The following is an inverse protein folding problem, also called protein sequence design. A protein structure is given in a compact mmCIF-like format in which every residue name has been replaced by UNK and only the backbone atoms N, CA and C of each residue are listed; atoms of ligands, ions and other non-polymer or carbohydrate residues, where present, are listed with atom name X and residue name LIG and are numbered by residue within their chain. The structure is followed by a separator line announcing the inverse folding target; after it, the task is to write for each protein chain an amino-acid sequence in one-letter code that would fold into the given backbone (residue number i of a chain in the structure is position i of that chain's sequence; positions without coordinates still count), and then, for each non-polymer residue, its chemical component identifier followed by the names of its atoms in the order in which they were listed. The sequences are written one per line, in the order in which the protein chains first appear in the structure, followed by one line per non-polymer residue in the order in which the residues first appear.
data_IF_852589885325
#
_entry.id   IF_852589885325
#
_cell.length_a   1.000
_cell.length_b   1.000
_cell.length_c   1.000
_cell.angle_alpha   90.00
_cell.angle_beta   90.00
_cell.angle_gamma   90.00
#
_symmetry.space_group_name_H-M   'P 1'
#
loop_
_entity.id
_entity.type
_entity.pdbx_description
1 polymer ?
#
# COMPACT_ATOMS: atom_id res chain seq x y z
N UNK A 1 16.47 -1.97 -5.76
CA UNK A 1 14.96 -2.52 -5.70
C UNK A 1 14.36 -3.82 -6.30
N UNK A 2 13.20 -3.38 -5.34
CA UNK A 2 12.06 -5.12 -6.34
C UNK A 2 11.37 -4.81 -7.48
N UNK A 3 11.24 -5.05 -8.01
CA UNK A 3 10.04 -4.53 -9.06
C UNK A 3 8.93 -6.03 -9.17
N UNK A 4 7.47 -5.70 -9.09
CA UNK A 4 6.65 -6.51 -9.00
C UNK A 4 5.95 -6.12 -10.48
N UNK A 5 6.06 -7.27 -11.48
CA UNK A 5 5.32 -7.55 -12.66
C UNK A 5 4.08 -8.45 -12.24
N UNK A 6 3.17 -7.83 -13.32
CA UNK A 6 1.48 -9.14 -13.19
C UNK A 6 1.24 -9.18 -13.69
N UNK A 7 1.17 -10.98 -13.67
CA UNK A 7 0.06 -11.43 -14.85
C UNK A 7 -1.54 -12.13 -14.52
N UNK A 8 -2.10 -11.68 -15.48
CA UNK A 8 -3.69 -12.32 -15.20
C UNK A 8 -3.78 -13.71 -15.94
N UNK A 9 -4.67 -14.35 -14.80
CA UNK A 9 -4.76 -16.11 -15.37
C UNK A 9 -6.02 -15.81 -15.34
N UNK A 10 -7.10 -15.94 -16.49
CA UNK A 10 -8.48 -16.46 -16.27
C UNK A 10 -8.91 -17.71 -16.52
N UNK A 11 -10.07 -18.25 -16.32
CA UNK A 11 -10.75 -19.50 -15.87
C UNK A 11 -10.65 -20.35 -16.88
N UNK A 12 -9.85 -20.24 -18.00
CA UNK A 12 -9.74 -21.03 -19.45
C UNK A 12 -8.06 -21.04 -19.60
N UNK A 13 -7.48 -20.10 -19.09
CA UNK A 13 -6.34 -20.72 -19.12
C UNK A 13 -5.65 -22.07 -18.35
N UNK A 14 -5.22 -22.78 -18.84
CA UNK A 14 -4.34 -24.46 -18.72
C UNK A 14 -3.63 -24.16 -17.41
N UNK A 15 -3.21 -23.05 -16.86
CA UNK A 15 -2.71 -23.66 -15.47
C UNK A 15 -4.03 -22.40 -14.33
N UNK A 16 -5.22 -22.52 -14.58
CA UNK A 16 -5.81 -22.06 -13.56
C UNK A 16 -6.52 -23.25 -12.48
N UNK A 17 -6.54 -24.68 -13.22
CA UNK A 17 -6.69 -25.71 -11.88
C UNK A 17 -5.63 -25.78 -11.30
N UNK A 18 -4.35 -25.97 -12.01
CA UNK A 18 -3.17 -25.89 -10.76
C UNK A 18 -2.60 -24.66 -9.77
N UNK A 19 -3.09 -23.08 -10.09
CA UNK A 19 -3.27 -22.14 -9.07
C UNK A 19 -4.37 -22.65 -8.17
N UNK A 20 -5.47 -23.41 -8.62
CA UNK A 20 -6.60 -23.33 -7.48
C UNK A 20 -6.48 -23.94 -6.76
N UNK A 21 -5.45 -25.46 -7.31
CA UNK A 21 -5.28 -26.22 -5.85
C UNK A 21 -4.23 -25.70 -4.92
N UNK A 22 -3.33 -25.05 -5.30
CA UNK A 22 -2.55 -24.29 -4.83
C UNK A 22 -3.10 -23.55 -3.56
N UNK A 23 -3.38 -22.64 -4.13
CA UNK A 23 -4.29 -21.44 -3.11
C UNK A 23 -5.29 -22.26 -2.12
N UNK A 24 -6.07 -23.33 -2.73
CA UNK A 24 -6.80 -23.82 -1.82
C UNK A 24 -5.91 -25.11 -0.63
N UNK A 25 -4.85 -25.40 -1.20
CA UNK A 25 -4.15 -26.10 0.07
C UNK A 25 -3.62 -24.98 1.01
N UNK A 26 -2.94 -24.08 -0.15
CA UNK A 26 -2.73 -22.71 1.30
C UNK A 26 -3.10 -22.25 2.37
N UNK A 27 -4.66 -22.00 1.77
CA UNK A 27 -5.56 -21.83 2.88
C UNK A 27 -5.70 -22.48 4.33
N UNK A 28 -5.43 -24.43 3.82
CA UNK A 28 -5.94 -25.18 4.47
C UNK A 28 -4.44 -24.76 5.35
N UNK A 29 -3.16 -25.18 4.60
CA UNK A 29 -2.17 -25.17 5.87
C UNK A 29 -2.05 -23.40 6.67
N UNK A 30 -2.74 -22.67 6.29
CA UNK A 30 -2.69 -21.60 6.81
C UNK A 30 -4.00 -21.86 8.46
N UNK A 31 -4.81 -22.53 7.97
CA UNK A 31 -5.71 -22.74 9.15
C UNK A 31 -5.26 -23.95 10.15
N UNK A 32 -4.32 -24.66 9.27
CA UNK A 32 -3.54 -25.63 10.29
C UNK A 32 -2.72 -25.32 11.18
N UNK A 33 -2.00 -24.02 10.65
CA UNK A 33 -0.86 -23.21 11.21
C UNK A 33 -1.62 -22.02 12.57
N UNK A 34 -2.57 -21.57 12.47
CA UNK A 34 -3.30 -21.06 13.22
C UNK A 34 -4.16 -22.04 14.13
N UNK A 35 -4.67 -22.79 13.97
CA UNK A 35 -4.80 -23.93 15.11
C UNK A 35 -4.11 -24.35 15.87
N UNK A 36 -2.95 -25.02 15.20
CA UNK A 36 -1.59 -25.50 16.38
C UNK A 36 -1.18 -24.54 16.79
N UNK A 37 -1.26 -23.13 16.42
CA UNK A 37 -0.50 -21.89 17.67
C UNK A 37 -1.60 -21.67 18.95
N UNK A 38 -2.98 -22.06 18.62
CA UNK A 38 -4.14 -21.30 19.52
C UNK A 38 -4.17 -22.36 20.43
N UNK A 39 -4.26 -24.35 19.86
CA UNK A 39 -4.23 -24.93 20.77
C UNK A 39 -3.23 -25.11 21.54
N UNK A 40 -2.11 -24.52 21.23
CA UNK A 40 -1.02 -24.81 22.07
C UNK A 40 -1.52 -23.62 23.51
N UNK A 41 -1.76 -22.05 23.25
CA UNK A 41 -1.90 -21.23 23.81
C UNK A 41 -3.08 -21.49 25.40
N UNK A 42 -4.02 -22.17 24.59
CA UNK A 42 -5.13 -22.71 25.21
C UNK A 42 -5.42 -23.74 26.26
N UNK A 43 -4.20 -24.55 25.62
CA UNK A 43 -4.09 -25.66 26.17
C UNK A 43 -3.07 -25.95 27.64
N UNK A 44 -2.18 -25.01 27.30
CA UNK A 44 -1.38 -24.37 28.87
C UNK A 44 -3.08 -23.68 29.79
N UNK A 45 -4.23 -22.86 29.61
CA UNK A 45 -4.93 -22.21 30.43
C UNK A 45 -5.98 -23.51 30.91
N UNK A 46 -6.47 -24.62 29.76
CA UNK A 46 -7.76 -25.57 30.03
C UNK A 46 -6.63 -26.69 30.04
N UNK A 47 -5.98 -27.07 31.04
CA UNK A 47 -4.93 -28.97 31.11
C UNK A 47 -5.84 -29.38 31.21
N UNK A 48 -6.59 -30.03 31.81
CA UNK A 48 -7.59 -31.28 31.66
C UNK A 48 -8.16 -31.55 30.36
N UNK A 49 -8.93 -31.01 30.08
CA UNK A 49 -9.70 -31.02 29.05
C UNK A 49 -8.56 -31.07 27.14
N UNK A 50 -7.46 -30.51 27.51
CA UNK A 50 -6.63 -30.75 26.38
C UNK A 50 -5.34 -31.62 26.76
N UNK A 51 -5.33 -32.43 27.75
CA UNK A 51 -4.38 -33.37 28.18
C UNK A 51 -3.61 -34.32 27.08
N UNK A 52 -4.23 -35.10 26.18
CA UNK A 52 -3.55 -36.31 25.09
C UNK A 52 -3.27 -35.33 23.92
N UNK A 53 -3.61 -34.14 23.87
CA UNK A 53 -3.28 -33.04 22.84
C UNK A 53 -2.16 -32.84 23.28
N UNK A 54 -2.10 -32.23 25.04
CA UNK A 54 -0.70 -31.70 25.29
C UNK A 54 0.64 -32.96 25.69
N UNK A 55 0.11 -33.70 25.68
CA UNK A 55 1.19 -34.97 26.08
C UNK A 55 1.70 -35.14 24.81
N UNK A 56 0.84 -35.18 23.18
CA UNK A 56 1.28 -35.55 22.27
C UNK A 56 2.46 -34.87 21.68
N UNK A 57 2.03 -33.56 21.98
CA UNK A 57 2.95 -32.40 21.66
C UNK A 57 4.12 -32.19 22.91
N UNK A 58 3.99 -32.31 24.09
CA UNK A 58 5.52 -32.45 24.48
C UNK A 58 6.49 -33.77 24.51
N UNK A 59 5.59 -34.94 24.45
CA UNK A 59 6.52 -36.12 23.53
C UNK A 59 7.30 -35.51 22.63
N UNK A 60 6.51 -34.70 21.73
CA UNK A 60 7.35 -34.18 20.30
C UNK A 60 8.20 -33.13 20.92
N UNK A 61 8.09 -32.16 21.68
CA UNK A 61 9.14 -31.10 22.34
C UNK A 61 10.31 -32.33 22.86
N UNK A 62 10.00 -32.82 23.96
CA UNK A 62 11.05 -33.18 24.32
C UNK A 62 12.42 -34.13 23.25
N UNK A 63 11.93 -34.72 22.19
CA UNK A 63 12.39 -35.39 21.12
C UNK A 63 13.06 -34.02 20.21
N UNK A 64 12.18 -32.80 20.35
CA UNK A 64 13.42 -31.68 19.53
C UNK A 64 14.50 -31.42 20.31
N UNK A 65 14.36 -30.96 21.53
CA UNK A 65 15.45 -31.01 22.53
C UNK A 65 16.57 -31.53 22.68
N UNK A 66 16.11 -32.67 22.48
CA UNK A 66 17.31 -33.97 22.37
C UNK A 66 17.90 -33.68 21.52
N UNK A 67 17.90 -33.39 20.17
CA UNK A 67 17.86 -33.44 18.83
C UNK A 67 19.10 -31.99 18.53
N UNK A 68 18.66 -30.83 19.09
CA UNK A 68 18.87 -29.48 18.83
C UNK A 68 19.98 -29.11 19.66
N UNK A 69 21.25 -29.15 20.12
CA UNK A 69 22.38 -29.22 20.51
C UNK A 69 22.50 -27.62 20.65
N UNK A 70 22.07 -26.55 21.74
CA UNK A 70 21.97 -25.72 21.89
C UNK A 70 20.42 -24.72 21.89
N UNK A 71 19.50 -25.61 21.58
CA UNK A 71 18.11 -24.14 21.15
C UNK A 71 17.44 -24.96 22.47
N UNK A 72 17.39 -24.04 23.35
CA UNK A 72 16.47 -24.25 24.57
C UNK A 72 15.26 -23.88 23.75
N UNK A 73 13.99 -24.90 23.73
CA UNK A 73 13.25 -24.87 23.09
C UNK A 73 12.44 -24.02 24.98
N UNK A 74 12.08 -23.01 25.38
CA UNK A 74 11.46 -22.84 26.69
C UNK A 74 9.75 -23.30 26.36
N UNK A 75 9.30 -24.24 26.91
CA UNK A 75 8.01 -24.85 27.29
C UNK A 75 7.30 -23.41 27.99
N UNK A 76 8.06 -22.43 28.54
CA UNK A 76 7.62 -21.36 29.46
C UNK A 76 7.21 -19.86 28.54
N UNK A 77 7.30 -20.69 26.70
CA UNK A 77 6.73 -19.49 26.05
C UNK A 77 5.22 -19.95 25.51
N UNK A 78 4.12 -18.86 26.27
CA UNK A 78 3.06 -19.12 25.79
C UNK A 78 2.53 -19.51 24.29
N UNK A 79 3.59 -18.66 23.36
CA UNK A 79 3.25 -19.19 21.94
C UNK A 79 4.69 -19.79 21.15
N UNK A 80 3.80 -20.54 20.19
CA UNK A 80 5.36 -21.22 19.10
C UNK A 80 5.70 -20.24 18.34
N UNK A 81 6.98 -20.29 18.30
CA UNK A 81 7.89 -19.95 17.31
C UNK A 81 8.15 -20.86 15.74
N UNK A 82 8.53 -19.80 14.98
CA UNK A 82 8.58 -20.57 13.57
C UNK A 82 9.31 -21.91 13.39
N UNK A 83 10.54 -22.22 14.09
CA UNK A 83 10.99 -23.26 14.62
C UNK A 83 10.37 -24.83 14.78
N UNK A 84 9.74 -24.43 16.12
CA UNK A 84 8.71 -25.06 16.58
C UNK A 84 8.04 -25.38 15.76
N UNK A 85 6.90 -24.79 14.97
CA UNK A 85 5.65 -25.20 14.52
C UNK A 85 6.37 -25.97 12.83
N UNK A 86 7.80 -25.70 11.93
CA UNK A 86 8.29 -26.28 11.52
C UNK A 86 8.61 -27.41 11.39
N UNK A 87 9.02 -28.04 12.42
CA UNK A 87 9.26 -28.94 13.57
C UNK A 87 8.32 -29.96 13.35
N UNK A 88 7.13 -29.68 13.99
CA UNK A 88 5.74 -30.12 14.54
C UNK A 88 5.09 -30.60 13.17
N UNK A 89 5.04 -29.70 12.25
CA UNK A 89 4.99 -30.61 10.98
C UNK A 89 5.12 -31.15 10.67
N UNK A 90 6.58 -31.27 10.34
CA UNK A 90 7.63 -32.54 10.12
C UNK A 90 7.34 -33.99 10.80
N UNK A 91 7.49 -34.11 11.77
CA UNK A 91 7.12 -34.86 12.92
C UNK A 91 6.09 -35.36 13.10
N UNK A 92 5.27 -34.68 13.00
CA UNK A 92 3.47 -35.21 12.52
C UNK A 92 3.25 -35.28 11.48
N UNK A 93 4.17 -35.49 10.23
CA UNK A 93 3.62 -35.64 8.70
C UNK A 93 2.48 -34.93 8.45
N UNK A 94 2.31 -33.69 8.81
CA UNK A 94 1.25 -33.11 8.72
C UNK A 94 0.59 -32.53 6.92
N UNK A 95 -0.63 -33.65 6.53
CA UNK A 95 -0.62 -33.49 5.71
C UNK A 95 -1.26 -31.75 4.41
N UNK A 96 -1.34 -30.85 5.24
CA UNK A 96 -1.48 -29.85 4.74
C UNK A 96 -0.10 -29.27 4.34
N UNK A 97 1.06 -29.51 5.27
CA UNK A 97 2.12 -29.17 5.34
C UNK A 97 3.18 -29.69 4.01
N UNK A 98 2.97 -30.73 3.65
CA UNK A 98 3.64 -31.69 2.66
C UNK A 98 2.55 -31.59 1.12
N UNK A 99 1.58 -30.67 1.50
CA UNK A 99 0.58 -31.01 0.27
C UNK A 99 0.94 -29.54 -0.68
N UNK A 100 1.86 -28.57 -0.18
CA UNK A 100 2.74 -27.85 -0.90
C UNK A 100 4.29 -27.97 -0.99
N UNK A 101 4.92 -27.25 -2.09
CA UNK A 101 6.34 -27.45 -1.87
C UNK A 101 6.97 -27.19 -0.03
N UNK A 102 7.69 -27.21 0.36
CA UNK A 102 8.13 -27.07 1.20
C UNK A 102 8.94 -25.45 1.70
N UNK A 103 9.16 -24.93 0.87
CA UNK A 103 9.76 -23.37 0.89
C UNK A 103 8.20 -22.41 0.66
N UNK A 104 7.18 -23.11 0.14
CA UNK A 104 5.92 -22.32 0.39
C UNK A 104 5.48 -22.84 1.82
N UNK A 105 5.53 -24.26 1.86
CA UNK A 105 4.98 -24.03 3.71
C UNK A 105 5.64 -23.31 4.51
N UNK A 106 6.79 -23.52 4.37
CA UNK A 106 7.39 -22.44 5.34
C UNK A 106 7.00 -20.50 5.40
N UNK A 107 6.88 -20.59 3.88
CA UNK A 107 6.68 -19.00 4.08
C UNK A 107 5.32 -18.70 4.43
N UNK A 108 4.29 -19.86 4.33
CA UNK A 108 3.00 -19.87 5.03
C UNK A 108 3.08 -19.74 6.79
N UNK A 109 4.29 -20.51 7.26
CA UNK A 109 4.05 -20.35 8.60
C UNK A 109 4.78 -19.11 9.09
N UNK A 110 5.67 -18.62 8.86
CA UNK A 110 6.20 -17.16 8.70
C UNK A 110 4.93 -15.87 8.35
N UNK A 111 4.04 -16.19 7.78
CA UNK A 111 3.32 -15.27 7.43
C UNK A 111 2.22 -15.15 8.70
N UNK A 112 1.48 -16.46 8.76
CA UNK A 112 0.78 -16.51 10.07
C UNK A 112 1.27 -15.72 11.35
N UNK A 113 3.19 -16.54 11.92
CA UNK A 113 3.33 -15.78 13.03
C UNK A 113 3.73 -14.05 12.54
N UNK A 114 3.88 -13.81 11.64
CA UNK A 114 3.38 -12.45 11.21
C UNK A 114 2.31 -11.37 12.06
N UNK A 115 1.32 -12.59 11.55
CA UNK A 115 0.09 -11.56 11.40
C UNK A 115 -0.09 -11.74 13.42
N UNK A 116 0.42 -13.11 13.84
CA UNK A 116 0.10 -13.09 15.11
C UNK A 116 1.61 -12.18 15.80
N UNK A 117 2.19 -11.42 15.60
CA UNK A 117 2.76 -10.51 15.94
C UNK A 117 2.61 -9.37 15.77
N UNK A 118 1.77 -8.93 14.41
CA UNK A 118 1.41 -7.85 14.50
C UNK A 118 -0.06 -7.35 15.54
N UNK A 119 -0.93 -8.30 15.76
CA UNK A 119 -1.72 -8.97 16.61
C UNK A 119 -1.03 -8.44 18.43
N UNK A 120 -0.53 -8.93 18.40
CA UNK A 120 0.46 -8.57 19.87
C UNK A 120 1.10 -7.10 19.64
N UNK A 121 1.66 -6.47 19.06
CA UNK A 121 2.11 -5.61 18.67
C UNK A 121 0.59 -3.87 19.37
N UNK A 122 -0.33 -4.49 18.31
CA UNK A 122 -1.60 -4.08 18.42
C UNK A 122 -2.50 -4.02 19.71
N UNK A 123 -2.54 -4.93 20.20
CA UNK A 123 -2.91 -5.21 21.77
C UNK A 123 -2.04 -4.14 22.72
N UNK A 124 -0.79 -4.58 22.55
CA UNK A 124 0.27 -3.28 23.45
C UNK A 124 0.11 -2.03 23.37
N UNK A 125 -0.24 -1.56 22.24
CA UNK A 125 -0.90 -0.39 21.55
C UNK A 125 -2.29 0.07 22.55
N UNK A 126 -2.97 -0.77 22.33
CA UNK A 126 -4.00 -0.64 22.51
C UNK A 126 -4.35 -0.56 24.07
N UNK A 127 -3.97 -1.14 24.76
CA UNK A 127 -3.52 -0.81 26.17
C UNK A 127 -3.13 0.09 27.02
N UNK A 128 -2.32 0.64 25.97
CA UNK A 128 -1.45 2.12 26.83
C UNK A 128 -2.29 3.43 26.22
N UNK A 129 -2.99 2.96 24.52
CA UNK A 129 -3.89 4.77 24.14
C UNK A 129 -5.24 3.41 23.44
N UNK A 130 -6.18 3.50 24.02
CA UNK A 130 -7.33 2.70 23.63
C UNK A 130 -8.04 3.92 22.90
N UNK A 131 -7.96 5.17 23.09
CA UNK A 131 -8.97 6.32 22.27
C UNK A 131 -8.15 6.16 21.11
N UNK A 132 -7.15 5.58 20.12
CA UNK A 132 -6.37 5.73 18.84
C UNK A 132 -6.93 4.64 18.34
N UNK A 133 -7.47 3.85 18.77
CA UNK A 133 -8.49 2.59 18.03
C UNK A 133 -9.87 2.78 17.86
N UNK A 134 -10.26 2.15 17.32
CA UNK A 134 -11.78 2.03 17.22
C UNK A 134 -12.53 0.81 18.11
N UNK A 135 -11.85 0.10 18.16
CA UNK A 135 -12.18 -1.24 19.03
C UNK A 135 -10.64 -2.30 19.62
N UNK A 136 -10.84 -3.29 20.32
CA UNK A 136 -9.83 -3.92 20.78
C UNK A 136 -9.14 -4.80 19.57
N UNK A 137 -8.06 -5.21 19.31
CA UNK A 137 -7.69 -5.86 17.88
C UNK A 137 -8.17 -7.21 18.40
N UNK A 138 -8.45 -7.53 17.37
CA UNK A 138 -8.73 -9.33 17.05
C UNK A 138 -7.44 -10.10 16.90
N UNK A 139 -7.88 -11.32 17.66
CA UNK A 139 -6.56 -12.10 17.29
C UNK A 139 -6.68 -12.88 16.24
N UNK A 140 -5.63 -13.34 14.96
CA UNK A 140 -5.88 -13.60 13.82
C UNK A 140 -6.76 -15.20 13.83
N UNK A 141 -8.05 -14.77 12.69
CA UNK A 141 -8.82 -16.05 12.92
C UNK A 141 -8.56 -17.01 11.49
N UNK A 142 -9.24 -18.01 11.77
CA UNK A 142 -9.35 -18.81 10.63
C UNK A 142 -10.02 -18.10 9.45
N UNK A 143 -9.32 -18.53 8.38
CA UNK A 143 -10.10 -18.69 6.75
C UNK A 143 -11.38 -19.30 6.30
N UNK A 144 -12.01 -18.86 5.74
CA UNK A 144 -13.31 -19.85 5.35
C UNK A 144 -12.82 -21.12 5.04
N UNK A 145 -14.04 -22.54 5.42
CA UNK A 145 -13.51 -23.60 4.53
C UNK A 145 -13.44 -24.00 2.98
N UNK A 146 -12.91 -24.30 1.98
CA UNK A 146 -12.59 -24.58 1.09
C UNK A 146 -12.29 -23.29 0.08
N UNK A 147 -12.22 -21.94 0.94
CA UNK A 147 -11.50 -20.95 0.49
C UNK A 147 -9.79 -21.02 -0.09
N UNK A 148 -9.74 -19.40 -0.57
CA UNK A 148 -7.97 -19.95 -1.52
C UNK A 148 -7.15 -18.28 -0.44
N UNK A 149 -6.04 -18.94 -0.30
CA UNK A 149 -5.20 -17.86 0.25
C UNK A 149 -4.27 -17.61 -0.87
N UNK A 150 -3.38 -16.66 -0.81
CA UNK A 150 -2.01 -16.36 -1.57
C UNK A 150 -1.23 -17.15 -1.43
N UNK A 151 -0.53 -17.54 -2.69
CA UNK A 151 0.32 -18.66 -2.15
C UNK A 151 1.73 -17.74 -2.79
N UNK A 152 2.71 -17.99 -1.73
CA UNK A 152 3.86 -17.43 -1.85
C UNK A 152 5.46 -18.62 -2.45
N UNK A 153 6.04 -18.44 -3.43
CA UNK A 153 6.72 -19.42 -4.09
C UNK A 153 7.92 -18.29 -4.17
N UNK A 154 9.10 -19.09 -3.77
CA UNK A 154 10.48 -18.56 -3.74
C UNK A 154 10.77 -18.65 -5.39
N UNK A 155 12.28 -18.06 -5.36
CA UNK A 155 13.05 -18.85 -6.07
C UNK A 155 13.74 -19.50 -6.23
N UNK A 156 13.32 -20.71 -4.97
CA UNK A 156 14.04 -22.10 -5.07
C UNK A 156 13.00 -22.67 -5.36
N UNK A 157 11.66 -22.30 -5.52
CA UNK A 157 10.63 -23.06 -5.75
C UNK A 157 10.19 -22.87 -7.70
N UNK A 158 10.80 -21.71 -8.03
CA UNK A 158 10.14 -21.29 -9.33
C UNK A 158 11.64 -20.78 -9.97
N UNK A 159 11.72 -21.18 -11.59
CA UNK A 159 12.97 -20.43 -12.60
C UNK A 159 12.42 -19.69 -13.74
N UNK A 160 13.16 -18.97 -14.07
CA UNK A 160 12.99 -18.23 -15.27
C UNK A 160 13.64 -18.83 -16.21
N UNK A 161 13.23 -19.33 -17.26
CA UNK A 161 14.14 -19.62 -18.54
C UNK A 161 13.40 -19.00 -19.93
N UNK A 162 14.34 -17.85 -20.44
CA UNK A 162 14.26 -16.66 -21.40
C UNK A 162 12.53 -16.03 -20.90
N UNK A 163 11.83 -16.98 -21.90
CA UNK A 163 10.38 -16.00 -21.24
C UNK A 163 9.68 -16.81 -20.65
N UNK A 164 9.97 -17.96 -19.82
CA UNK A 164 9.17 -19.40 -19.64
C UNK A 164 9.60 -18.85 -18.08
N UNK A 165 8.31 -18.89 -17.06
CA UNK A 165 8.58 -19.10 -15.58
C UNK A 165 7.89 -20.70 -15.46
N UNK A 166 9.29 -21.25 -14.62
CA UNK A 166 8.94 -22.76 -14.32
C UNK A 166 8.08 -22.60 -13.21
N UNK A 167 7.28 -23.31 -12.69
CA UNK A 167 6.76 -23.69 -11.66
C UNK A 167 6.95 -24.78 -11.13
N UNK A 168 6.56 -25.15 -9.76
CA UNK A 168 6.77 -26.50 -8.95
C UNK A 168 5.85 -27.50 -8.90
N UNK A 169 6.14 -28.66 -9.29
CA UNK A 169 5.29 -29.65 -9.46
C UNK A 169 4.19 -29.57 -10.46
N UNK A 170 4.76 -28.72 -11.59
CA UNK A 170 3.91 -29.04 -13.26
C UNK A 170 4.81 -29.00 -13.96
N UNK A 171 4.86 -29.21 -15.45
CA UNK A 171 5.65 -29.52 -16.42
C UNK A 171 4.95 -27.86 -17.20
N UNK A 172 4.09 -27.60 -17.65
CA UNK A 172 3.21 -26.58 -17.67
C UNK A 172 4.13 -24.72 -17.30
N UNK A 173 4.49 -24.12 -18.35
CA UNK A 173 5.02 -23.14 -18.08
C UNK A 173 4.51 -22.32 -18.58
N UNK A 174 4.72 -20.95 -17.26
CA UNK A 174 3.74 -19.61 -17.16
C UNK A 174 4.83 -18.89 -18.20
N UNK A 175 3.83 -18.62 -19.65
CA UNK A 175 4.84 -17.18 -20.31
C UNK A 175 4.67 -15.81 -19.93
N UNK A 176 6.07 -15.37 -19.83
CA UNK A 176 6.27 -13.94 -19.30
C UNK A 176 6.58 -13.17 -19.88
N UNK A 177 6.82 -13.32 -21.06
CA UNK A 177 7.30 -11.97 -22.32
C UNK A 177 6.95 -10.80 -22.32
N UNK A 178 5.46 -10.82 -21.56
CA UNK A 178 5.00 -9.27 -21.39
C UNK A 178 5.51 -8.44 -20.74
N UNK A 179 6.81 -9.46 -19.36
CA UNK A 179 7.55 -8.50 -18.30
C UNK A 179 8.65 -7.60 -18.52
N UNK A 180 9.13 -8.35 -20.25
CA UNK A 180 10.67 -8.07 -20.53
C UNK A 180 11.68 -8.63 -19.50
N UNK A 181 12.59 -8.39 -19.74
CA UNK A 181 13.99 -8.44 -19.13
C UNK A 181 14.21 -7.92 -17.68
N UNK A 182 14.07 -8.02 -16.82
CA UNK A 182 14.85 -7.54 -15.80
C UNK A 182 15.61 -8.51 -14.78
N UNK A 183 15.89 -8.42 -13.67
CA UNK A 183 16.69 -8.87 -13.02
C UNK A 183 16.32 -10.52 -12.46
N UNK A 184 17.50 -10.91 -11.45
CA UNK A 184 17.14 -12.07 -10.54
C UNK A 184 15.67 -12.18 -9.98
N UNK A 185 14.68 -13.56 -10.21
CA UNK A 185 14.02 -14.07 -9.55
C UNK A 185 13.87 -13.87 -8.24
N UNK A 186 13.15 -13.05 -7.25
CA UNK A 186 13.15 -13.45 -5.94
C UNK A 186 12.08 -14.21 -5.55
N UNK A 187 10.78 -13.95 -5.84
CA UNK A 187 9.46 -13.87 -5.35
C UNK A 187 8.29 -14.24 -6.35
N UNK A 188 7.52 -15.65 -6.77
CA UNK A 188 6.14 -15.36 -7.28
C UNK A 188 4.97 -15.45 -6.43
N UNK A 189 4.37 -14.83 -6.44
CA UNK A 189 2.86 -14.57 -5.51
C UNK A 189 1.44 -14.83 -6.66
N UNK A 190 0.76 -15.71 -6.01
CA UNK A 190 -0.10 -16.06 -6.66
C UNK A 190 -1.43 -15.96 -5.75
N UNK A 191 -2.01 -14.63 -6.43
CA UNK A 191 -3.05 -14.01 -5.92
C UNK A 191 -4.40 -14.55 -6.53
N UNK A 192 -5.33 -14.99 -5.96
CA UNK A 192 -6.75 -15.58 -6.09
C UNK A 192 -7.47 -14.37 -6.17
N UNK A 193 -8.49 -14.23 -7.16
CA UNK A 193 -9.21 -13.02 -7.68
C UNK A 193 -10.74 -13.87 -7.92
N UNK A 194 -11.80 -13.22 -8.31
CA UNK A 194 -13.36 -13.80 -8.07
C UNK A 194 -13.35 -15.22 -9.08
N UNK A 195 -12.59 -15.35 -10.43
CA UNK A 195 -12.36 -16.01 -11.64
C UNK A 195 -11.08 -15.94 -12.28
N UNK A 196 -10.33 -15.77 -11.67
CA UNK A 196 -8.51 -16.16 -11.75
C UNK A 196 -7.87 -16.16 -10.45
N UNK A 197 -6.42 -15.48 -11.27
CA UNK A 197 -5.34 -15.21 -10.46
C UNK A 197 -4.76 -14.15 -11.16
N UNK A 198 -4.04 -12.89 -10.25
CA UNK A 198 -3.28 -12.20 -10.19
C UNK A 198 -2.46 -13.09 -10.22
N UNK A 199 -0.93 -13.16 -10.98
CA UNK A 199 0.54 -13.25 -10.43
C UNK A 199 1.53 -12.76 -10.19
N UNK A 200 1.74 -11.95 -9.31
CA UNK A 200 2.89 -11.16 -9.19
C UNK A 200 4.20 -12.17 -9.34
N UNK A 201 5.05 -11.66 -10.05
CA UNK A 201 6.39 -12.14 -10.47
C UNK A 201 7.40 -10.96 -9.78
N UNK A 202 8.00 -10.92 -8.59
CA UNK A 202 9.09 -10.14 -8.22
C UNK A 202 10.41 -10.20 -8.55
N UNK A 203 11.26 -9.50 -9.05
CA UNK A 203 12.22 -9.29 -9.63
C UNK A 203 13.46 -8.19 -8.50
N UNK A 204 14.48 -9.05 -8.93
CA UNK A 204 15.15 -7.46 -8.18
C UNK A 204 16.23 -7.09 -9.27
N UNK A 205 16.09 -5.78 -9.43
CA UNK A 205 17.22 -4.70 -10.25
C UNK A 205 17.71 -3.98 -9.77
N UNK A 206 18.89 -4.51 -9.54
CA UNK A 206 20.05 -3.38 -9.41
C UNK A 206 19.65 -1.48 -9.82
N UNK A 207 20.20 -0.69 -8.96
CA UNK A 207 19.98 0.42 -9.39
C UNK A 207 20.90 1.52 -8.55
N UNK A 208 21.69 1.72 -9.44
CA UNK A 208 22.89 2.95 -9.15
C UNK A 208 22.28 4.14 -8.14
N UNK A 209 22.53 4.36 -7.09
CA UNK A 209 22.06 5.29 -6.74
C UNK A 209 20.46 4.94 -6.23
N UNK A 210 20.29 3.96 -5.73
CA UNK A 210 18.73 3.36 -5.22
C UNK A 210 18.37 4.18 -3.84
N UNK A 211 17.49 5.22 -3.89
CA UNK A 211 17.24 5.74 -2.63
C UNK A 211 15.91 4.84 -1.69
N UNK A 212 16.26 4.71 -0.81
CA UNK A 212 14.86 3.67 0.32
C UNK A 212 14.32 4.83 0.54
N UNK A 213 13.22 5.26 0.68
CA UNK A 213 12.05 6.14 0.87
C UNK A 213 11.31 5.83 1.86
N UNK A 214 11.14 5.07 3.16
CA UNK A 214 10.81 4.95 4.07
C UNK A 214 10.91 6.33 5.13
N UNK A 215 9.86 5.77 6.45
CA UNK A 215 9.72 7.14 7.59
C UNK A 215 11.00 7.44 7.93
N UNK A 216 11.93 6.72 8.46
CA UNK A 216 13.23 6.93 8.69
C UNK A 216 14.03 8.11 7.77
N UNK A 217 13.86 7.82 6.32
CA UNK A 217 14.83 8.58 5.14
C UNK A 217 13.47 9.83 5.37
N UNK A 218 12.70 9.52 5.28
CA UNK A 218 11.56 11.19 5.04
C UNK A 218 11.98 11.84 6.47
N UNK A 219 12.31 11.57 7.65
CA UNK A 219 12.44 12.35 9.31
C UNK A 219 14.01 12.98 8.65
N UNK A 220 14.71 11.56 7.81
CA UNK A 220 16.15 12.46 8.11
C UNK A 220 15.96 13.60 6.77
N UNK A 221 15.30 13.40 5.81
CA UNK A 221 14.88 14.72 5.21
C UNK A 221 14.47 16.00 5.76
N UNK A 222 13.93 15.43 6.45
CA UNK A 222 13.06 17.01 7.18
C UNK A 222 13.92 17.59 7.77
N UNK A 223 15.08 17.05 8.44
CA UNK A 223 15.69 17.34 9.36
C UNK A 223 16.90 18.22 8.50
N UNK A 224 17.50 17.77 7.39
CA UNK A 224 18.62 18.13 6.45
C UNK A 224 18.01 19.58 5.90
N UNK A 225 16.89 19.53 5.58
CA UNK A 225 15.72 20.83 4.81
C UNK A 225 15.68 22.15 5.93
N UNK A 226 15.81 21.45 7.15
CA UNK A 226 15.14 22.51 7.91
C UNK A 226 15.51 23.77 8.23
N UNK A 227 16.84 23.71 8.25
CA UNK A 227 17.79 24.65 8.52
C UNK A 227 18.72 25.66 7.32
N UNK A 228 18.11 24.94 5.96
CA UNK A 228 18.65 25.41 4.77
C UNK A 228 17.95 26.85 4.36
N UNK A 229 19.09 27.38 4.35
CA UNK A 229 17.91 29.18 4.01
C UNK A 229 18.15 29.58 2.38
N UNK A 230 18.72 28.85 1.82
CA UNK A 230 18.90 28.92 0.50
C UNK A 230 19.24 26.63 -0.23
N UNK A 231 18.04 27.20 -1.70
CA UNK A 231 17.89 25.50 -1.96
C UNK A 231 18.42 25.93 -3.30
N UNK A 232 19.58 25.49 -3.41
CA UNK A 232 19.99 25.25 -4.96
C UNK A 232 19.79 24.15 -5.62
N UNK A 233 19.03 23.37 -5.01
CA UNK A 233 18.48 21.89 -5.71
C UNK A 233 17.05 22.35 -6.48
N UNK A 234 16.34 21.92 -7.94
CA UNK A 234 15.84 22.15 -8.38
C UNK A 234 14.15 20.84 -7.55
N UNK A 235 13.38 21.93 -6.92
CA UNK A 235 12.64 21.17 -6.13
C UNK A 235 11.19 21.15 -6.95
N UNK A 236 10.44 20.07 -6.72
CA UNK A 236 8.58 20.13 -7.09
C UNK A 236 8.14 20.08 -5.82
N UNK A 237 6.92 20.93 -5.83
CA UNK A 237 5.59 20.68 -4.46
C UNK A 237 4.49 20.27 -5.48
N UNK A 238 4.17 19.55 -4.99
CA UNK A 238 2.73 18.84 -5.37
C UNK A 238 1.45 18.55 -3.77
N UNK A 239 0.15 19.05 -4.27
CA UNK A 239 -0.73 19.30 -3.74
C UNK A 239 -1.83 17.94 -4.14
N UNK A 240 -2.46 17.16 -3.28
CA UNK A 240 -2.99 16.18 -4.01
C UNK A 240 -4.54 16.40 -3.93
N UNK A 241 -5.51 16.69 -4.13
CA UNK A 241 -6.68 17.32 -4.59
C UNK A 241 -7.99 15.83 -5.33
N UNK A 242 -9.53 16.27 -4.91
CA UNK A 242 -10.24 15.60 -5.85
C UNK A 242 -10.26 16.02 -7.46
N UNK A 243 -10.63 17.47 -7.19
CA UNK A 243 -10.83 18.19 -8.80
C UNK A 243 -9.73 18.30 -9.61
N UNK A 244 -8.56 18.68 -9.34
CA UNK A 244 -7.19 18.74 -9.77
C UNK A 244 -6.85 17.48 -9.06
N UNK A 245 -6.25 16.35 -9.40
CA UNK A 245 -5.62 15.23 -8.31
C UNK A 245 -4.67 15.59 -8.13
N UNK A 246 -3.74 16.23 -9.04
CA UNK A 246 -2.28 17.14 -8.49
C UNK A 246 -1.78 18.25 -8.63
N UNK A 247 -2.12 19.09 -8.47
CA UNK A 247 -1.92 20.88 -8.46
C UNK A 247 0.42 20.30 -8.46
N UNK A 248 1.02 20.89 -9.97
CA UNK A 248 3.16 21.07 -9.07
C UNK A 248 3.19 22.15 -9.51
N UNK A 249 3.61 22.44 -8.52
CA UNK A 249 4.63 24.02 -9.08
C UNK A 249 6.37 23.87 -8.77
N UNK A 250 6.91 24.33 -8.75
CA UNK A 250 8.57 24.65 -9.08
C UNK A 250 9.53 25.59 -8.53
N UNK A 251 10.43 25.42 -8.19
CA UNK A 251 11.45 26.80 -7.75
C UNK A 251 12.06 27.28 -8.91
N UNK A 252 11.88 27.09 -10.21
CA UNK A 252 13.02 27.33 -11.21
C UNK A 252 12.06 27.78 -12.54
N UNK A 253 10.77 28.57 -12.12
CA UNK A 253 10.61 30.01 -12.87
C UNK A 253 9.34 29.20 -13.87
N UNK A 254 9.39 27.56 -14.29
CA UNK A 254 8.19 26.69 -14.99
C UNK A 254 7.22 27.04 -14.83
N UNK A 255 6.43 27.33 -15.25
CA UNK A 255 4.42 27.63 -15.23
C UNK A 255 4.03 25.77 -14.45
N UNK A 256 3.65 26.31 -13.53
CA UNK A 256 2.91 25.22 -12.78
C UNK A 256 2.11 24.29 -13.64
N UNK A 257 0.94 23.72 -13.13
CA UNK A 257 0.46 22.56 -14.02
C UNK A 257 -0.47 21.89 -13.10
N UNK A 258 -1.62 21.18 -13.44
CA UNK A 258 -2.82 20.60 -12.88
C UNK A 258 -3.08 19.49 -14.03
N UNK A 259 -3.11 18.12 -13.21
CA UNK A 259 -3.66 17.16 -13.39
C UNK A 259 -5.07 17.36 -13.01
N UNK A 260 -6.16 16.68 -14.17
CA UNK A 260 -7.54 16.96 -13.52
C UNK A 260 -7.80 15.40 -12.87
N UNK A 261 -8.65 15.22 -11.78
CA UNK A 261 -8.95 14.62 -11.29
C UNK A 261 -10.51 14.34 -11.58
N UNK A 262 -11.16 15.07 -12.39
CA UNK A 262 -12.26 15.23 -13.51
C UNK A 262 -12.78 13.44 -13.69
N UNK A 263 -11.59 12.74 -14.01
CA UNK A 263 -11.77 11.29 -15.31
C UNK A 263 -12.18 10.44 -14.01
N UNK A 264 -11.25 10.28 -12.78
CA UNK A 264 -11.81 9.40 -11.93
C UNK A 264 -13.07 9.39 -11.03
N UNK A 265 -13.43 10.89 -10.70
CA UNK A 265 -14.76 10.93 -10.27
C UNK A 265 -15.95 10.69 -11.67
N UNK A 266 -15.51 10.71 -12.54
CA UNK A 266 -16.70 10.33 -13.53
C UNK A 266 -16.89 8.54 -13.62
N UNK A 267 -15.77 7.84 -13.61
CA UNK A 267 -15.66 6.58 -13.67
C UNK A 267 -16.30 6.08 -12.12
N UNK A 268 -15.55 6.73 -11.23
CA UNK A 268 -16.61 6.58 -10.16
C UNK A 268 -18.04 6.53 -9.44
N UNK A 269 -18.78 7.70 -10.36
CA UNK A 269 -20.03 8.18 -10.41
C UNK A 269 -20.39 7.18 -11.28
N UNK A 270 -20.52 6.57 -12.69
CA UNK A 270 -20.61 5.76 -13.12
C UNK A 270 -20.61 4.68 -12.81
N UNK A 271 -19.63 3.82 -11.87
CA UNK A 271 -19.89 2.67 -11.31
C UNK A 271 -20.58 2.58 -10.34
N UNK A 272 -20.60 3.48 -9.25
CA UNK A 272 -21.76 3.59 -8.35
C UNK A 272 -23.06 3.61 -8.76
N UNK A 273 -23.60 3.78 -9.94
CA UNK A 273 -25.47 4.11 -10.32
C UNK A 273 -25.09 2.75 -10.90
N UNK A 274 -24.51 2.15 -11.68
CA UNK A 274 -24.59 0.91 -12.19
C UNK A 274 -24.12 -0.29 -10.82
N UNK A 275 -23.55 -0.51 -10.32
CA UNK A 275 -23.80 -0.93 -8.94
C UNK A 275 -24.98 -1.10 -8.33
N UNK A 276 -25.42 0.01 -7.90
CA UNK A 276 -26.68 -0.11 -7.27
C UNK A 276 -28.07 -0.48 -7.85
N UNK A 277 -27.98 -0.46 -9.23
CA UNK A 277 -28.99 -1.31 -9.98
C UNK A 277 -28.96 -2.30 -9.93
N UNK A 278 -27.13 -2.98 -10.01
CA UNK A 278 -27.32 -4.65 -10.52
C UNK A 278 -27.62 -5.02 -9.00
N UNK A 279 -27.47 -4.09 -7.97
CA UNK A 279 -27.56 -5.02 -6.27
C UNK A 279 -28.88 -4.66 -6.21
N UNK A 280 -29.66 -3.88 -6.67
CA UNK A 280 -31.59 -4.01 -6.37
C UNK A 280 -32.12 -5.06 -7.37
N UNK A 281 -31.61 -5.11 -8.60
CA UNK A 281 -32.21 -6.45 -9.51
C UNK A 281 -31.40 -7.56 -8.90
N UNK A 282 -30.14 -7.79 -8.18
CA UNK A 282 -30.05 -8.76 -7.50
C UNK A 282 -30.72 -9.23 -6.64
N UNK A 283 -30.95 -8.52 -5.50
CA UNK A 283 -31.81 -8.67 -4.04
C UNK A 283 -33.14 -9.13 -4.75
N UNK A 284 -34.10 -8.36 -5.81
CA UNK A 284 -35.57 -8.72 -5.95
C UNK A 284 -35.84 -9.90 -6.84
N UNK A 285 -34.41 -10.51 -7.55
CA UNK A 285 -34.38 -11.64 -8.27
C UNK A 285 -34.15 -12.94 -7.91
N UNK A 286 -33.55 -12.43 -7.12
CA UNK A 286 -32.24 -13.92 -6.48
C UNK A 286 -32.00 -13.84 -5.20
N UNK A 287 -31.81 -12.75 -4.26
CA UNK A 287 -31.74 -12.85 -3.09
C UNK A 287 -30.28 -12.32 -2.92
N UNK A 288 -29.86 -12.27 -3.73
CA UNK A 288 -28.28 -12.67 -3.84
C UNK A 288 -27.12 -10.75 -3.73
N UNK A 289 -26.60 -10.92 -2.75
CA UNK A 289 -25.69 -9.78 -2.80
C UNK A 289 -24.94 -9.11 -3.58
N UNK A 290 -24.47 -10.41 -4.39
CA UNK A 290 -23.37 -10.32 -5.12
C UNK A 290 -23.09 -10.93 -6.59
N UNK A 291 -23.01 -10.40 -7.41
CA UNK A 291 -22.94 -11.16 -8.94
C UNK A 291 -21.67 -10.99 -9.44
N UNK A 292 -21.62 -11.93 -10.66
CA UNK A 292 -20.64 -11.93 -11.57
C UNK A 292 -20.65 -10.88 -12.20
N UNK A 293 -21.49 -10.01 -12.66
CA UNK A 293 -21.71 -9.05 -13.35
C UNK A 293 -20.92 -7.60 -12.77
N UNK A 294 -21.40 -7.56 -11.30
CA UNK A 294 -20.84 -6.46 -10.50
C UNK A 294 -19.49 -6.67 -10.10
N UNK A 295 -18.94 -7.99 -10.14
CA UNK A 295 -17.22 -8.36 -10.21
C UNK A 295 -16.63 -7.42 -11.25
N UNK A 296 -17.16 -7.94 -12.48
CA UNK A 296 -16.84 -7.51 -13.46
C UNK A 296 -16.89 -5.58 -13.75
N UNK A 297 -17.80 -5.58 -13.17
CA UNK A 297 -18.07 -3.76 -13.30
C UNK A 297 -17.03 -3.17 -12.40
N UNK A 298 -16.61 -3.88 -10.99
CA UNK A 298 -15.81 -3.38 -10.08
C UNK A 298 -14.54 -3.61 -10.29
N UNK A 299 -13.83 -4.53 -11.31
CA UNK A 299 -12.55 -4.85 -11.80
C UNK A 299 -12.24 -3.94 -13.36
N UNK A 300 -13.47 -3.56 -13.54
CA UNK A 300 -12.99 -2.60 -14.54
C UNK A 300 -13.04 -1.34 -14.35
N UNK A 301 -13.66 -0.72 -13.07
CA UNK A 301 -13.29 0.51 -12.60
C UNK A 301 -12.01 0.91 -11.90
N UNK A 302 -11.51 -0.56 -11.37
CA UNK A 302 -10.54 -0.37 -10.69
C UNK A 302 -9.12 -0.40 -11.47
N UNK A 303 -8.97 -1.24 -12.67
CA UNK A 303 -8.38 -1.22 -13.59
C UNK A 303 -8.29 0.49 -13.92
N UNK A 304 -9.30 0.72 -14.67
CA UNK A 304 -9.06 2.44 -14.74
C UNK A 304 -8.84 3.58 -14.15
N UNK A 305 -9.38 3.10 -12.71
CA UNK A 305 -8.36 3.90 -12.17
C UNK A 305 -6.72 3.61 -11.58
N UNK A 306 -6.62 2.60 -11.74
CA UNK A 306 -5.29 2.52 -11.96
C UNK A 306 -4.39 2.57 -13.44
N UNK A 307 -4.74 2.63 -14.07
CA UNK A 307 -4.66 2.92 -14.94
C UNK A 307 -4.32 4.49 -14.91
N UNK A 308 -5.31 4.93 -15.00
CA UNK A 308 -5.40 6.94 -15.08
C UNK A 308 -4.02 7.50 -13.94
N UNK A 309 -3.53 6.63 -12.66
CA UNK A 309 -3.00 6.87 -11.60
C UNK A 309 -1.66 6.72 -12.13
N UNK A 310 -0.99 5.50 -13.11
CA UNK A 310 -0.18 5.14 -13.00
C UNK A 310 0.69 5.77 -14.12
N UNK A 311 -0.87 6.57 -15.00
CA UNK A 311 -0.22 7.86 -16.60
C UNK A 311 0.15 9.05 -15.42
N UNK A 312 -0.78 9.41 -14.92
CA UNK A 312 -0.26 10.74 -13.97
C UNK A 312 1.12 10.64 -13.66
N UNK A 313 1.18 9.42 -12.74
CA UNK A 313 2.79 9.36 -12.02
C UNK A 313 3.80 9.13 -12.43
N UNK A 314 3.32 8.61 -14.13
CA UNK A 314 4.88 8.57 -15.02
C UNK A 314 5.06 9.42 -15.91
N UNK A 315 3.62 11.08 -16.07
CA UNK A 315 4.48 11.89 -16.45
C UNK A 315 4.85 13.05 -15.44
N UNK A 316 4.59 12.58 -14.01
CA UNK A 316 5.01 13.34 -13.00
C UNK A 316 6.65 13.26 -13.23
N UNK A 317 7.11 11.86 -13.03
CA UNK A 317 8.63 11.51 -13.24
C UNK A 317 9.05 11.77 -14.17
N UNK A 318 8.44 11.36 -15.67
CA UNK A 318 9.50 12.18 -16.74
C UNK A 318 9.37 13.56 -16.64
N UNK A 319 8.64 14.63 -16.16
CA UNK A 319 9.07 15.88 -15.95
C UNK A 319 10.03 15.94 -15.28
N UNK A 320 9.65 15.58 -13.87
CA UNK A 320 11.10 15.54 -13.06
C UNK A 320 12.18 15.30 -13.75
N UNK A 321 12.33 14.22 -14.19
CA UNK A 321 13.97 13.78 -14.83
C UNK A 321 14.07 14.64 -15.89
N UNK A 322 13.34 15.43 -16.94
CA UNK A 322 13.19 16.35 -17.46
C UNK A 322 13.90 17.78 -17.37
N UNK A 323 13.77 18.18 -16.65
CA UNK A 323 14.27 19.17 -15.83
C UNK A 323 15.18 19.26 -14.62
N UNK A 324 15.63 18.09 -14.67
CA UNK A 324 16.80 17.91 -13.93
C UNK A 324 16.40 17.65 -12.11
N UNK A 325 15.30 17.71 -11.33
CA UNK A 325 14.68 17.93 -10.43
C UNK A 325 15.44 16.90 -9.36
N UNK A 326 16.24 17.44 -8.57
CA UNK A 326 16.54 16.26 -7.13
C UNK A 326 15.80 16.48 -6.12
N UNK A 327 14.60 16.85 -5.86
CA UNK A 327 13.56 16.42 -4.61
C UNK A 327 11.95 16.79 -5.15
N UNK A 328 10.83 16.31 -4.56
CA UNK A 328 10.11 16.63 -4.94
C UNK A 328 9.19 16.66 -3.55
N UNK A 329 8.62 17.28 -3.21
CA UNK A 329 7.87 17.69 -1.94
C UNK A 329 6.19 17.29 -2.14
N UNK A 330 5.64 16.42 -1.40
CA UNK A 330 4.24 15.83 -1.57
C UNK A 330 3.21 16.24 0.02
N UNK A 331 2.83 17.20 -0.20
CA UNK A 331 1.61 17.13 0.82
C UNK A 331 0.97 16.06 0.92
N UNK A 332 0.29 15.52 2.65
CA UNK A 332 -0.36 14.60 2.69
C UNK A 332 -0.52 14.34 4.43
N UNK A 333 -1.63 13.86 4.92
CA UNK A 333 -2.24 14.14 6.31
C UNK A 333 -2.48 12.46 6.65
N UNK A 334 -1.74 12.30 7.27
CA UNK A 334 -2.10 10.65 7.74
C UNK A 334 -3.53 10.58 8.41
N UNK A 335 -4.64 10.10 8.13
CA UNK A 335 -6.01 9.67 8.71
C UNK A 335 -6.64 10.63 8.27
N UNK A 336 -6.52 11.60 6.99
CA UNK A 336 -7.20 12.19 6.16
C UNK A 336 -8.73 12.00 6.14
N UNK A 337 -8.81 11.00 5.61
CA UNK A 337 -10.22 9.80 5.33
C UNK A 337 -10.69 9.71 6.77
N UNK A 338 -10.33 9.70 7.25
CA UNK A 338 -10.98 9.25 9.05
C UNK A 338 -12.13 10.48 9.43
N UNK A 339 -13.09 10.33 9.46
CA UNK A 339 -14.32 11.39 10.16
C UNK A 339 -14.39 12.65 8.86
N UNK A 340 -14.23 12.70 7.70
CA UNK A 340 -14.30 13.39 6.56
C UNK A 340 -15.69 13.48 6.73
N UNK A 341 -16.34 15.36 7.24
CA UNK A 341 -17.59 15.87 6.90
C UNK A 341 -17.64 17.12 6.03
N UNK A 342 -17.36 16.83 4.63
CA UNK A 342 -17.71 17.43 3.75
C UNK A 342 -18.49 17.28 2.76
N UNK A 343 -19.49 16.68 3.21
CA UNK A 343 -20.56 16.32 2.93
C UNK A 343 -20.79 15.30 2.17
N UNK A 344 -21.72 14.33 2.24
CA UNK A 344 -22.07 13.12 1.43
C UNK A 344 -21.65 12.21 0.25
N UNK A 345 -22.01 13.15 -0.61
CA UNK A 345 -20.88 13.20 -2.20
C UNK A 345 -19.36 13.62 -2.11
N UNK A 346 -18.66 14.32 -1.78
CA UNK A 346 -17.70 14.53 -1.35
C UNK A 346 -17.00 13.71 -0.49
N UNK A 347 -17.66 13.29 0.28
CA UNK A 347 -16.76 12.17 1.34
C UNK A 347 -16.72 10.74 0.20
N UNK A 348 -17.62 10.23 -0.26
CA UNK A 348 -17.67 9.10 -1.47
C UNK A 348 -16.69 9.80 -2.17
N UNK A 349 -16.94 10.86 -2.96
CA UNK A 349 -15.84 11.11 -4.15
C UNK A 349 -14.22 10.86 -3.09
N UNK A 350 -13.96 11.68 -2.49
CA UNK A 350 -12.60 11.46 -1.82
C UNK A 350 -12.80 9.70 -1.05
N UNK A 351 -13.18 9.24 -1.07
CA UNK A 351 -12.71 8.08 0.08
C UNK A 351 -12.37 6.80 -1.30
N UNK A 352 -13.29 7.27 -2.45
CA UNK A 352 -13.14 5.96 -3.68
C UNK A 352 -11.53 6.75 -4.32
N UNK A 353 -10.85 7.46 -4.10
CA UNK A 353 -9.79 7.75 -4.78
C UNK A 353 -8.51 7.41 -4.02
N UNK A 354 -7.50 6.51 -4.55
CA UNK A 354 -6.42 5.70 -3.88
C UNK A 354 -5.50 6.66 -3.65
N UNK A 355 -5.08 7.46 -2.81
CA UNK A 355 -3.98 8.68 -2.40
C UNK A 355 -2.76 7.75 -1.92
N UNK A 356 -3.26 7.13 -1.59
CA UNK A 356 -1.77 6.13 -0.75
C UNK A 356 -1.38 5.32 -1.96
N UNK A 357 -2.27 5.20 -2.66
CA UNK A 357 -1.58 4.14 -4.04
C UNK A 357 -0.84 4.91 -4.96
N UNK A 358 -1.17 6.67 -4.87
CA UNK A 358 -1.04 7.55 -5.92
C UNK A 358 0.62 7.90 -5.41
N UNK A 359 0.77 8.20 -4.42
CA UNK A 359 1.78 8.79 -3.09
C UNK A 359 2.99 7.63 -3.60
N UNK A 360 2.51 6.39 -3.60
CA UNK A 360 3.62 5.40 -3.10
C UNK A 360 4.27 5.31 -4.82
N UNK A 361 3.32 5.42 -5.80
CA UNK A 361 3.74 5.40 -7.21
C UNK A 361 4.56 6.63 -7.74
N UNK A 362 4.07 7.85 -7.16
CA UNK A 362 5.35 9.00 -7.05
C UNK A 362 6.46 8.49 -6.92
N UNK A 363 6.50 7.91 -5.22
CA UNK A 363 7.77 7.57 -4.54
C UNK A 363 8.69 6.90 -5.45
N UNK A 364 8.25 5.73 -5.83
CA UNK A 364 9.41 4.28 -6.19
C UNK A 364 9.46 5.01 -7.39
N UNK A 365 8.69 5.39 -8.56
CA UNK A 365 9.19 6.32 -9.79
C UNK A 365 10.02 7.17 -9.81
N UNK A 366 9.99 7.98 -8.93
CA UNK A 366 10.93 9.24 -9.10
C UNK A 366 12.18 8.57 -8.16
N UNK A 367 12.26 7.99 -7.23
CA UNK A 367 13.56 7.20 -6.47
C UNK A 367 14.00 6.29 -6.99
N UNK A 368 13.39 5.64 -8.66
CA UNK A 368 14.38 5.04 -9.53
C UNK A 368 15.04 6.01 -10.43
N UNK A 369 14.70 7.30 -10.54
CA UNK A 369 15.65 7.69 -10.98
C UNK A 369 16.62 8.90 -10.35
N UNK A 370 16.75 8.47 -9.03
CA UNK A 370 17.94 9.53 -7.96
C UNK A 370 17.33 10.57 -7.38
N UNK A 371 16.04 10.82 -7.29
CA UNK A 371 15.22 11.97 -6.82
C UNK A 371 14.23 11.66 -5.82
N UNK A 372 14.84 12.61 -4.86
CA UNK A 372 14.43 12.61 -3.36
C UNK A 372 12.88 12.82 -3.15
N UNK A 373 11.97 11.87 -2.71
CA UNK A 373 10.39 12.14 -2.24
C UNK A 373 10.43 12.71 -0.82
N UNK A 374 9.93 13.56 -0.34
CA UNK A 374 9.68 13.85 0.80
C UNK A 374 7.99 14.51 1.24
N UNK A 375 7.95 13.59 1.79
CA UNK A 375 6.59 13.93 2.53
C UNK A 375 5.84 14.70 3.90
N UNK A 376 5.19 15.80 3.42
CA UNK A 376 4.78 16.30 4.86
C UNK A 376 3.24 16.75 4.96
N UNK A 377 3.56 17.09 6.33
CA UNK A 377 1.88 17.38 6.25
C UNK A 377 1.54 18.90 5.82
N UNK A 378 0.63 18.67 5.77
CA UNK A 378 0.07 19.79 4.93
C UNK A 378 -1.45 20.57 5.46
N UNK A 379 -1.27 20.88 6.55
CA UNK A 379 -2.37 21.53 7.04
C UNK A 379 -2.18 22.42 6.84
N UNK A 380 -3.25 23.65 6.66
CA UNK A 380 -3.06 25.49 6.39
C UNK A 380 -2.80 25.40 5.00
N UNK A 381 -2.09 24.98 4.72
CA UNK A 381 -1.18 24.86 3.08
C UNK A 381 -2.67 25.48 2.25
N UNK A 382 -3.99 25.21 2.01
CA UNK A 382 -4.93 25.54 1.59
C UNK A 382 -5.59 27.12 1.93
N UNK A 383 -5.53 27.60 2.95
CA UNK A 383 -5.63 28.99 3.39
C UNK A 383 -4.71 30.02 3.85
N UNK A 384 -3.98 29.52 3.91
CA UNK A 384 -2.45 30.54 3.61
C UNK A 384 -2.01 31.31 2.56
N UNK A 385 -1.77 32.60 2.75
CA UNK A 385 -1.31 33.06 1.34
C UNK A 385 -0.03 32.62 1.02
N UNK A 386 0.65 32.03 -0.26
CA UNK A 386 1.85 32.03 -0.37
C UNK A 386 2.55 33.62 -0.93
N UNK A 387 2.11 34.12 -1.53
CA UNK A 387 2.26 35.78 -2.03
C UNK A 387 2.45 36.70 -1.06
N UNK A 388 2.02 36.00 0.23
CA UNK A 388 2.25 37.24 1.62
C UNK A 388 3.18 36.50 2.23
N UNK A 389 3.67 35.20 2.03
CA UNK A 389 4.49 34.59 2.90
C UNK A 389 3.63 34.17 4.60
N UNK A 390 2.44 33.92 4.73
CA UNK A 390 1.87 33.90 5.69
C UNK A 390 2.48 32.55 6.23
N UNK A 391 2.54 32.78 7.88
CA UNK A 391 2.84 31.59 8.32
C UNK A 391 2.14 30.47 8.23
N UNK A 392 2.84 29.30 7.99
CA UNK A 392 2.66 27.79 7.90
C UNK A 392 2.50 26.83 9.30
N UNK A 393 1.18 26.97 10.23
CA UNK A 393 1.42 26.03 11.57
C UNK A 393 1.01 24.64 11.33
N UNK A 394 1.03 23.87 12.29
CA UNK A 394 1.01 22.65 12.45
C UNK A 394 0.15 22.50 12.96
N UNK A 395 -1.16 21.85 12.32
CA UNK A 395 -2.30 21.57 13.34
C UNK A 395 -2.28 20.77 14.94
N UNK A 396 -2.69 21.13 15.63
CA UNK A 396 -2.40 20.45 16.85
C UNK A 396 -1.52 21.38 17.58
N UNK A 397 -0.26 21.77 16.99
CA UNK A 397 0.86 22.07 17.80
C UNK A 397 1.31 23.38 17.77
N UNK A 398 1.06 24.59 17.08
CA UNK A 398 1.05 26.04 16.87
C UNK A 398 -0.06 26.96 16.19
N UNK A 399 -0.77 26.35 16.19
CA UNK A 399 -2.16 26.85 14.98
C UNK A 399 -3.34 27.69 15.98
N UNK A 400 -2.87 27.85 16.94
CA UNK A 400 -4.12 28.46 18.13
C UNK A 400 -3.41 30.12 17.27
N UNK A 401 -2.60 30.54 17.59
CA UNK A 401 -2.50 32.34 17.00
C UNK A 401 -2.42 32.67 15.66
N UNK A 402 -2.67 31.50 14.43
CA UNK A 402 -2.72 31.29 12.82
C UNK A 402 -3.56 32.82 12.80
N UNK A 403 -3.17 33.66 11.69
CA UNK A 403 -3.59 34.30 10.99
C UNK A 403 -3.51 34.46 9.84
N UNK A 404 -4.28 34.77 8.56
CA UNK A 404 -3.88 34.53 6.93
C UNK A 404 -4.14 35.64 6.32
N UNK A 405 -3.72 36.09 5.61
CA UNK A 405 -3.70 37.28 5.02
C UNK A 405 -4.58 37.48 3.24
N UNK A 406 -4.55 35.71 3.20
CA UNK A 406 -5.51 36.01 1.75
C UNK A 406 -7.01 34.79 1.96
N UNK A 407 -7.78 34.69 1.04
CA UNK A 407 -9.10 34.02 1.14
C UNK A 407 -9.36 33.33 -0.07
N UNK A 408 -10.04 32.12 0.00
CA UNK A 408 -10.75 31.56 -1.10
C UNK A 408 -11.73 32.33 -1.49
N UNK A 409 -11.79 33.21 -2.69
CA UNK A 409 -12.79 33.81 -3.35
C UNK A 409 -13.40 33.33 -3.85
N UNK A 410 -13.70 32.32 -4.53
CA UNK A 410 -14.57 31.12 -5.72
C UNK A 410 -13.74 29.72 -5.73
N UNK A 411 -14.67 29.14 -5.86
CA UNK A 411 -13.78 27.86 -6.69
C UNK A 411 -13.19 27.86 -7.20
N UNK A 412 -11.31 27.35 -7.29
CA UNK A 412 -10.60 27.12 -7.90
C UNK A 412 -9.41 28.36 -7.74
N UNK A 413 -10.41 29.45 -7.12
CA UNK A 413 -9.15 30.74 -6.97
C UNK A 413 -9.63 31.22 -5.28
N UNK A 414 -7.86 31.73 -5.07
CA UNK A 414 -7.54 32.43 -4.06
C UNK A 414 -6.74 33.64 -4.23
N UNK A 415 -7.21 34.52 -3.63
CA UNK A 415 -6.92 36.11 -3.47
C UNK A 415 -6.26 36.38 -2.09
N UNK A 416 -4.71 36.70 -2.27
CA UNK A 416 -3.98 37.60 -1.02
C UNK A 416 -4.31 38.83 -1.46
N UNK A 417 -4.24 38.92 0.28
CA UNK A 417 -4.28 40.34 0.11
C UNK A 417 -3.66 41.87 -0.80
N UNK A 418 -4.32 42.24 -1.26
CA UNK A 418 -3.14 43.35 -2.32
C UNK A 418 -2.51 43.25 -3.43
N UNK A 419 -2.73 41.89 -3.67
CA UNK A 419 -2.38 40.48 -4.87
C UNK A 419 -3.00 40.49 -5.85
N UNK A 420 -3.27 39.78 -7.37
CA UNK A 420 -4.04 39.34 -8.17
C UNK A 420 -4.74 38.07 -7.70
N UNK A 421 -5.72 37.32 -8.35
CA UNK A 421 -6.32 36.11 -7.70
C UNK A 421 -5.24 35.22 -8.47
N UNK A 422 -4.76 34.10 -7.77
CA UNK A 422 -4.18 33.11 -8.31
C UNK A 422 -4.98 31.55 -8.35
N UNK A 423 -4.34 30.77 -8.52
CA UNK A 423 -4.68 29.51 -8.41
C UNK A 423 -4.81 28.65 -7.50
N UNK A 424 -6.03 28.26 -6.81
CA UNK A 424 -5.87 28.03 -5.45
C UNK A 424 -4.98 26.60 -5.07
N UNK A 425 -5.22 25.80 -6.22
CA UNK A 425 -4.79 24.79 -5.96
C UNK A 425 -2.91 24.59 -6.12
N UNK A 426 -2.62 25.86 -6.76
CA UNK A 426 -1.12 26.18 -7.11
C UNK A 426 -0.92 26.64 -5.51
N UNK A 427 -1.67 27.74 -5.26
CA UNK A 427 -1.33 28.26 -4.09
C UNK A 427 -0.84 27.20 -2.62
N UNK A 428 -1.69 26.27 -2.53
CA UNK A 428 -1.96 25.11 -2.30
C UNK A 428 -0.19 24.52 -2.13
N UNK A 429 0.19 24.12 -3.35
CA UNK A 429 0.92 23.57 -3.82
C UNK A 429 2.56 24.51 -3.67
N UNK A 430 2.21 25.57 -3.61
CA UNK A 430 3.32 26.32 -3.28
C UNK A 430 3.64 26.45 -1.96
N UNK A 431 2.82 26.36 -0.78
CA UNK A 431 2.67 26.08 0.76
C UNK A 431 3.18 25.02 0.93
N UNK A 432 3.38 23.82 0.27
CA UNK A 432 3.74 22.53 0.78
C UNK A 432 5.11 22.63 0.37
N UNK A 433 5.60 23.18 -0.90
CA UNK A 433 6.90 23.15 -1.12
C UNK A 433 7.45 24.39 -0.10
N UNK A 434 7.30 25.64 0.30
CA UNK A 434 7.55 26.30 1.32
C UNK A 434 7.26 25.84 2.88
N UNK A 435 6.75 24.68 3.51
CA UNK A 435 6.67 23.96 4.40
C UNK A 435 7.48 23.48 4.49
N UNK A 436 8.21 22.94 3.38
CA UNK A 436 9.22 21.61 3.19
C UNK A 436 10.75 22.68 3.90
N UNK A 437 10.60 23.35 3.11
CA UNK A 437 12.08 24.76 3.27
C UNK A 437 11.40 25.82 3.67
N UNK A 438 11.11 25.72 5.18
CA UNK A 438 10.63 27.09 5.88
C UNK A 438 11.67 27.99 6.42
N UNK A 439 13.01 27.93 5.78
CA UNK A 439 13.65 29.06 5.67
C UNK A 439 14.84 29.60 4.47
N UNK A 440 14.18 29.08 3.54
CA UNK A 440 14.11 29.99 2.26
C UNK A 440 13.60 30.81 2.08
N UNK A 441 14.21 31.47 0.98
CA UNK A 441 13.67 33.11 0.65
C UNK A 441 13.51 32.87 -0.37
N UNK A 442 12.94 33.96 -1.47
CA UNK A 442 13.15 34.43 -2.65
C UNK A 442 12.56 33.17 -3.77
N UNK A 443 11.77 32.73 -2.79
CA UNK A 443 10.90 31.73 -3.98
C UNK A 443 10.22 31.90 -5.71
N UNK A 444 10.80 31.59 -6.66
CA UNK A 444 10.17 31.82 -8.11
C UNK A 444 9.15 30.48 -8.21
N UNK A 445 8.28 30.69 -7.84
CA UNK A 445 7.13 29.17 -7.83
C UNK A 445 6.44 29.47 -8.91
N UNK A 446 6.37 30.59 -9.85
CA UNK A 446 5.62 30.47 -11.06
C UNK A 446 4.08 30.75 -10.75
N UNK A 447 3.91 31.32 -9.69
CA UNK A 447 2.23 31.21 -9.24
C UNK A 447 1.75 31.67 -10.07
N UNK A 448 0.75 31.56 -10.77
CA UNK A 448 0.16 31.78 -11.82
C UNK A 448 -1.56 31.46 -11.69
N UNK A 449 -2.99 32.56 -11.89
CA UNK A 449 -4.00 32.09 -12.31
C UNK A 449 -4.69 31.25 -13.16
N UNK A 450 -3.69 31.40 -14.10
CA UNK A 450 -3.92 30.18 -15.08
C UNK A 450 -2.72 28.75 -15.48
N UNK A 451 -2.99 27.91 -14.50
CA UNK A 451 -1.56 26.96 -14.57
C UNK A 451 -1.97 25.91 -15.76
N UNK A 452 -0.83 24.94 -16.54
CA UNK A 452 -1.26 24.70 -17.32
C UNK A 452 -2.06 23.44 -17.16
N UNK A 453 -3.18 23.17 -17.78
CA UNK A 453 -4.05 21.90 -17.66
C UNK A 453 -3.75 20.26 -18.67
N UNK A 454 -2.98 19.13 -17.38
CA UNK A 454 -3.43 17.94 -18.10
C UNK A 454 -4.26 17.33 -18.15
N UNK A 455 -4.92 16.92 -18.68
CA UNK A 455 -5.79 15.52 -19.15
C UNK A 455 -4.86 14.14 -19.19
N UNK A 456 -4.78 13.32 -17.60
CA UNK A 456 -3.82 12.13 -17.36
C UNK A 456 -3.45 11.49 -19.06
N UNK A 457 -2.35 12.00 -19.32
CA UNK A 457 -1.52 11.41 -20.50
C UNK A 457 -1.85 9.67 -20.48
#
# INVERSE_FOLDING_TARGET
MYITKQIQIKNNHKLYGYFNNLCCKTNNLYNATVFLIRQYATAIQAFEIMQPLFDKQMEVYQMVESKTKGTQFYLKTKWLNYRQIDYLFKVTNNIDYYALPVQCSQQIIKLVLRDFKSYFQSIKLWQSNKAAFTGMPKMPGYKTSGGKSTVLLTNQDCKIYGNKLKLPATKVRLNIASIGKFGALKEVRVKPNYKGFTIDVVLEKPIEGEIINDEHHNAELLTKYKDVTELNERALGIDIGLSNLCAVVNNFGLTPFLIKGTPLKSINQLYNKRLTYYQSVAKTVNDVHYTNRMYYLTRKRNNQIKDYIHKTTTYIANYAKTNNVNIVVVGHNKLQKQNINIGHVNNQNFAQIPTTMLIQQIQYKLNRLGIEVLIIEESYTSVASFENLDYLPTYGIDDKAASFTGKRIQRGLYKSNGKRPVNADVNGAANIMRKAFPNVSGWDSGVVDTPGVKRGA
#
